data_IF_547680115767
#
_entry.id   IF_547680115767
#
_cell.length_a   1.000
_cell.length_b   1.000
_cell.length_c   1.000
_cell.angle_alpha   90.00
_cell.angle_beta   90.00
_cell.angle_gamma   90.00
#
_symmetry.space_group_name_H-M   'P 1'
#
loop_
_entity.id
_entity.type
_entity.pdbx_description
1 polymer ?
#
# COMPACT_ATOMS: atom_id res chain seq x y z
N UNK A 1 -30.77 -16.46 8.01
CA UNK A 1 -29.66 -16.72 9.05
C UNK A 1 -28.44 -17.02 7.83
N UNK A 2 -26.84 -16.79 8.43
CA UNK A 2 -26.19 -17.18 7.11
C UNK A 2 -25.46 -18.48 7.49
N UNK A 3 -25.69 -19.36 5.96
CA UNK A 3 -25.08 -20.51 5.98
C UNK A 3 -23.84 -20.55 6.02
N UNK A 4 -22.85 -21.67 6.43
CA UNK A 4 -21.04 -22.02 6.03
C UNK A 4 -20.91 -21.27 5.09
N UNK A 5 -21.54 -21.54 3.68
CA UNK A 5 -21.27 -21.42 2.20
C UNK A 5 -21.62 -19.65 1.89
N UNK A 6 -22.15 -19.07 2.98
CA UNK A 6 -22.27 -17.52 2.83
C UNK A 6 -21.18 -17.11 3.31
N UNK A 7 -20.17 -17.75 3.99
CA UNK A 7 -18.80 -17.07 5.14
C UNK A 7 -17.97 -16.60 4.35
N UNK A 8 -17.34 -15.54 4.24
CA UNK A 8 -16.15 -15.09 3.26
C UNK A 8 -15.03 -15.94 4.12
N UNK A 9 -14.36 -16.58 3.59
CA UNK A 9 -12.99 -16.96 3.62
C UNK A 9 -11.67 -16.12 3.42
N UNK A 10 -10.31 -16.24 4.07
CA UNK A 10 -9.22 -15.67 4.15
C UNK A 10 -9.27 -14.72 2.25
N UNK A 11 -9.48 -16.90 1.21
CA UNK A 11 -8.81 -16.04 0.08
C UNK A 11 -10.33 -15.25 -0.60
N UNK A 12 -11.59 -15.33 -0.52
CA UNK A 12 -11.95 -14.38 -0.79
C UNK A 12 -11.70 -12.69 -0.38
N UNK A 13 -10.95 -12.39 1.03
CA UNK A 13 -10.77 -11.33 1.67
C UNK A 13 -9.84 -10.60 0.59
N UNK A 14 -8.87 -11.82 0.29
CA UNK A 14 -7.70 -11.91 -0.76
C UNK A 14 -7.65 -11.50 -2.25
N UNK A 15 -8.82 -11.95 -2.32
CA UNK A 15 -9.63 -11.54 -4.00
C UNK A 15 -10.14 -9.86 -3.82
N UNK A 16 -11.01 -9.84 -2.88
CA UNK A 16 -11.70 -9.07 -2.93
C UNK A 16 -10.57 -7.53 -2.63
N UNK A 17 -9.68 -7.62 -1.77
CA UNK A 17 -8.63 -6.50 -1.43
C UNK A 17 -7.89 -6.44 -2.73
N UNK A 18 -7.48 -7.25 -3.61
CA UNK A 18 -6.97 -7.27 -4.81
C UNK A 18 -7.90 -6.41 -6.58
N UNK A 19 -8.72 -6.55 -5.94
CA UNK A 19 -9.16 -5.80 -7.16
C UNK A 19 -10.13 -4.40 -6.57
N UNK A 20 -10.57 -4.00 -5.16
CA UNK A 20 -11.25 -3.51 -4.78
C UNK A 20 -10.42 -1.99 -5.15
N UNK A 21 -11.18 -1.33 -5.69
CA UNK A 21 -10.56 0.37 -6.23
C UNK A 21 -9.91 1.47 -5.23
N UNK A 22 -10.36 1.78 -4.33
CA UNK A 22 -11.12 2.14 -3.21
C UNK A 22 -9.85 1.87 -1.93
N UNK A 23 -9.13 2.54 -1.09
CA UNK A 23 -8.44 2.35 -0.22
C UNK A 23 -8.82 2.72 1.02
N UNK A 24 -9.90 2.90 0.74
CA UNK A 24 -11.29 3.67 2.23
C UNK A 24 -12.07 2.24 2.55
N UNK A 25 -12.27 1.68 1.36
CA UNK A 25 -13.25 0.10 1.24
C UNK A 25 -11.97 -1.11 2.03
N UNK A 26 -10.55 -0.97 1.31
CA UNK A 26 -10.08 -2.14 1.12
C UNK A 26 -9.99 -1.78 2.98
N UNK A 27 -9.45 -0.55 3.74
CA UNK A 27 -8.96 -0.41 4.76
C UNK A 27 -10.43 -0.78 6.11
N UNK A 28 -11.54 -0.30 5.64
CA UNK A 28 -12.42 -0.92 6.55
C UNK A 28 -12.81 -2.33 6.52
N UNK A 29 -12.73 -3.00 5.29
CA UNK A 29 -13.31 -4.49 4.89
C UNK A 29 -11.82 -4.90 5.71
N UNK A 30 -10.38 -4.91 6.13
CA UNK A 30 -9.35 -5.47 6.82
C UNK A 30 -9.78 -5.23 7.89
N UNK A 31 -9.95 -3.85 8.55
CA UNK A 31 -10.47 -3.27 10.12
C UNK A 31 -11.92 -4.25 10.37
N UNK A 32 -12.62 -4.73 9.46
CA UNK A 32 -13.92 -5.50 10.48
C UNK A 32 -13.49 -6.65 10.32
N UNK A 33 -12.44 -7.46 9.32
CA UNK A 33 -12.02 -8.98 9.47
C UNK A 33 -11.28 -8.58 11.19
N UNK A 34 -9.95 -7.86 10.73
CA UNK A 34 -9.26 -7.74 12.35
C UNK A 34 -9.61 -7.78 13.48
N UNK A 35 -11.00 -6.60 13.87
CA UNK A 35 -11.77 -6.46 14.99
C UNK A 35 -13.27 -6.91 15.38
N UNK A 36 -13.47 -7.65 13.95
CA UNK A 36 -14.95 -8.55 14.03
C UNK A 36 -15.96 -7.48 14.77
N UNK A 37 -15.61 -6.22 14.32
CA UNK A 37 -16.83 -5.08 14.90
C UNK A 37 -18.40 -4.84 14.09
N UNK A 38 -19.28 -4.41 14.49
CA UNK A 38 -20.44 -4.43 14.00
C UNK A 38 -19.77 -3.16 12.73
N UNK A 39 -20.85 -3.02 11.83
CA UNK A 39 -20.58 -1.84 10.34
C UNK A 39 -20.73 -0.25 11.56
N UNK A 40 -21.40 -0.07 11.87
CA UNK A 40 -21.81 1.35 13.03
C UNK A 40 -21.13 1.10 14.07
N UNK A 41 -20.22 0.52 14.59
CA UNK A 41 -18.89 0.53 15.71
C UNK A 41 -17.67 1.25 14.91
N UNK A 42 -17.16 0.41 14.12
CA UNK A 42 -16.26 1.06 12.51
C UNK A 42 -16.71 2.81 12.45
N UNK A 43 -17.86 2.39 11.66
CA UNK A 43 -18.24 4.06 11.21
C UNK A 43 -18.18 5.08 12.43
N UNK A 44 -18.23 4.55 13.76
CA UNK A 44 -18.09 6.17 14.25
C UNK A 44 -16.48 6.33 15.06
N UNK A 45 -16.41 5.70 14.88
CA UNK A 45 -14.30 5.49 15.18
C UNK A 45 -14.24 7.00 14.72
N UNK A 46 -13.18 8.12 14.85
CA UNK A 46 -12.56 8.94 15.03
C UNK A 46 -10.94 8.38 15.02
N UNK A 47 -10.08 9.15 14.06
CA UNK A 47 -8.43 9.28 13.77
C UNK A 47 -7.76 9.15 15.48
N UNK A 48 -8.13 10.23 16.40
CA UNK A 48 -7.43 9.46 17.48
C UNK A 48 -8.07 8.70 18.67
N UNK A 49 -9.37 7.75 17.83
CA UNK A 49 -9.58 6.30 18.82
C UNK A 49 -8.78 5.41 18.09
N UNK A 50 -7.83 5.75 17.33
CA UNK A 50 -6.59 4.76 16.77
C UNK A 50 -5.21 4.95 17.62
N UNK A 51 -5.00 4.01 18.40
CA UNK A 51 -3.41 4.02 18.85
C UNK A 51 -2.51 3.15 18.10
N UNK A 52 -1.23 3.47 17.25
CA UNK A 52 -0.35 2.53 17.19
C UNK A 52 0.98 2.35 18.24
N UNK A 53 0.95 1.18 18.35
CA UNK A 53 1.68 0.76 19.46
C UNK A 53 2.75 -0.15 18.64
N UNK A 54 3.62 -0.40 19.85
CA UNK A 54 5.26 -1.17 19.22
C UNK A 54 5.15 -2.49 20.48
N UNK A 55 5.14 -3.44 20.27
CA UNK A 55 5.90 -4.28 20.88
C UNK A 55 6.76 -5.59 20.79
N UNK A 56 7.99 -5.48 21.39
CA UNK A 56 8.90 -5.72 20.47
C UNK A 56 9.35 -5.50 19.24
N UNK A 57 9.89 -6.38 18.25
CA UNK A 57 9.81 -5.67 16.80
C UNK A 57 8.48 -5.67 16.13
N UNK A 58 7.41 -6.16 16.55
CA UNK A 58 5.93 -6.29 15.66
C UNK A 58 5.40 -4.88 16.38
N UNK A 59 4.67 -4.02 15.61
CA UNK A 59 3.73 -3.00 15.71
C UNK A 59 2.44 -3.63 15.25
N UNK A 60 1.50 -2.71 16.53
CA UNK A 60 0.06 -2.94 16.41
C UNK A 60 -0.49 -2.00 16.52
N UNK A 61 -1.82 -2.21 16.20
CA UNK A 61 -3.03 -0.71 16.64
C UNK A 61 -3.51 -1.27 17.37
N UNK A 62 -4.50 -0.07 18.69
CA UNK A 62 -5.89 -0.28 19.28
C UNK A 62 -6.67 0.10 18.66
N UNK A 63 -8.19 0.08 18.43
CA UNK A 63 -8.76 0.91 18.00
C UNK A 63 -9.68 1.02 19.36
N UNK A 64 -10.22 2.09 19.64
CA UNK A 64 -11.36 2.49 20.49
C UNK A 64 -12.77 2.09 20.33
N UNK A 65 -13.01 1.32 19.95
CA UNK A 65 -15.09 1.11 19.51
C UNK A 65 -16.18 1.39 20.75
N UNK A 66 -16.91 1.97 20.52
CA UNK A 66 -18.39 2.42 21.53
C UNK A 66 -19.37 1.79 20.88
N UNK A 67 -19.40 0.28 21.34
CA UNK A 67 -20.92 -0.37 21.44
C UNK A 67 -22.20 -0.30 22.04
N UNK A 68 -23.41 -0.97 21.85
CA UNK A 68 -24.54 -1.31 22.74
C UNK A 68 -24.03 -1.44 24.26
N UNK A 69 -22.81 -2.23 24.39
CA UNK A 69 -22.21 -3.00 26.02
C UNK A 69 -20.61 -2.25 26.18
N UNK A 70 -21.11 -0.92 26.02
CA UNK A 70 -19.60 -0.28 26.23
C UNK A 70 -18.62 -0.20 25.49
N UNK A 71 -17.70 0.29 25.83
CA UNK A 71 -16.38 0.74 25.08
C UNK A 71 -15.33 -0.11 25.28
N UNK A 72 -14.78 -0.69 24.45
CA UNK A 72 -13.80 -1.86 24.41
C UNK A 72 -12.50 -1.44 23.40
N UNK A 73 -11.24 -1.61 23.59
CA UNK A 73 -10.26 -1.47 22.84
C UNK A 73 -9.87 -3.13 22.06
N UNK A 74 -9.50 -2.58 20.91
CA UNK A 74 -9.71 -3.82 20.01
C UNK A 74 -8.33 -3.59 18.61
N UNK A 75 -7.64 -4.94 19.12
CA UNK A 75 -6.15 -4.96 18.58
C UNK A 75 -6.66 -4.99 17.22
N UNK A 76 -5.56 -4.43 16.26
CA UNK A 76 -5.80 -4.72 14.96
C UNK A 76 -4.53 -4.83 14.36
N UNK A 77 -3.95 -5.87 13.36
CA UNK A 77 -2.91 -6.22 13.17
C UNK A 77 -3.12 -6.22 11.87
N UNK A 78 -3.66 -7.34 10.64
CA UNK A 78 -3.34 -7.25 9.65
C UNK A 78 -3.76 -6.09 8.80
N UNK A 79 -4.79 -5.10 9.47
CA UNK A 79 -5.17 -4.05 8.69
C UNK A 79 -4.10 -2.94 8.65
N UNK A 80 -3.18 -2.82 9.77
CA UNK A 80 -2.11 -1.70 10.03
C UNK A 80 -1.65 -1.27 8.64
N UNK A 81 -1.13 -1.90 7.89
CA UNK A 81 -0.99 -1.34 6.36
C UNK A 81 -2.19 -0.38 5.52
N UNK A 82 -3.55 -0.98 5.18
CA UNK A 82 -4.26 -0.33 4.79
C UNK A 82 -4.76 0.80 5.39
N UNK A 83 -4.73 0.56 7.09
CA UNK A 83 -5.46 1.70 7.77
C UNK A 83 -3.99 3.01 7.50
N UNK A 84 -2.53 3.05 7.54
CA UNK A 84 -1.85 3.53 6.77
C UNK A 84 -2.07 4.28 5.51
N UNK A 85 -2.11 3.15 4.89
CA UNK A 85 -2.08 3.64 3.43
C UNK A 85 -3.42 4.31 3.06
N UNK A 86 -4.80 4.25 3.43
CA UNK A 86 -5.93 5.00 3.27
C UNK A 86 -5.82 6.33 4.31
N UNK A 87 -4.97 6.38 5.22
CA UNK A 87 -4.65 7.75 5.88
C UNK A 87 -3.80 8.57 5.14
N UNK A 88 -2.85 8.50 4.63
CA UNK A 88 -1.81 8.58 3.85
C UNK A 88 -2.09 9.11 2.46
N UNK A 89 -2.98 8.90 2.00
CA UNK A 89 -2.96 8.75 0.80
C UNK A 89 -4.44 8.88 0.35
N UNK A 90 -5.61 8.83 0.86
CA UNK A 90 -7.21 9.17 0.35
C UNK A 90 -8.04 9.78 1.52
N UNK A 91 -7.97 9.78 2.95
CA UNK A 91 -8.27 11.00 3.30
C UNK A 91 -8.30 11.86 3.45
N UNK A 92 -9.55 12.44 3.63
CA UNK A 92 -9.78 13.74 3.42
C UNK A 92 -9.09 14.68 4.10
N UNK A 93 -9.02 14.64 5.76
CA UNK A 93 -8.12 15.06 6.50
C UNK A 93 -7.43 14.28 7.42
N UNK A 94 -6.13 13.82 6.86
CA UNK A 94 -5.76 12.89 8.18
C UNK A 94 -4.52 13.78 9.14
N UNK A 95 -4.46 14.61 8.96
CA UNK A 95 -4.13 15.38 10.11
C UNK A 95 -4.94 15.75 11.23
N UNK A 96 -6.33 15.71 10.71
CA UNK A 96 -7.55 16.31 11.88
C UNK A 96 -7.66 15.36 12.65
N UNK A 97 -7.47 14.74 14.13
CA UNK A 97 -7.41 14.31 15.01
C UNK A 97 -8.76 13.66 15.29
N UNK A 98 -9.47 14.83 15.24
CA UNK A 98 -11.27 14.05 15.23
C UNK A 98 -11.86 14.03 14.17
N UNK A 99 -11.46 14.10 12.86
CA UNK A 99 -12.21 13.36 11.68
C UNK A 99 -12.61 12.19 11.87
N UNK A 100 -13.70 11.85 11.40
CA UNK A 100 -14.29 10.51 11.25
C UNK A 100 -12.98 9.40 10.93
N UNK A 101 -13.13 8.62 11.38
CA UNK A 101 -11.66 7.60 10.91
C UNK A 101 -12.01 7.50 8.87
N UNK A 102 -13.47 6.86 8.45
CA UNK A 102 -14.44 6.35 7.98
C UNK A 102 -14.92 7.42 7.15
N UNK A 103 -14.32 8.34 6.35
CA UNK A 103 -15.21 9.52 5.62
C UNK A 103 -15.85 8.83 4.24
N UNK A 104 -17.03 10.12 4.33
CA UNK A 104 -17.48 9.96 2.80
C UNK A 104 -17.19 10.57 1.67
N UNK A 105 -17.37 10.58 0.64
CA UNK A 105 -16.66 11.13 -0.83
C UNK A 105 -17.68 11.85 -1.40
N UNK A 106 -17.24 12.51 -2.36
CA UNK A 106 -18.18 13.36 -3.02
C UNK A 106 -18.98 14.31 -2.83
N UNK A 107 -20.35 14.94 -2.60
CA UNK A 107 -21.11 16.01 -2.02
C UNK A 107 -20.33 15.95 -0.62
N UNK A 108 -20.41 15.23 0.44
CA UNK A 108 -20.52 14.59 1.63
C UNK A 108 -18.91 14.67 2.11
N UNK A 109 -18.13 14.98 1.58
CA UNK A 109 -16.52 14.94 2.13
C UNK A 109 -16.27 15.44 3.31
N UNK A 110 -15.30 13.76 4.08
CA UNK A 110 -14.87 14.38 5.32
C UNK A 110 -15.86 14.23 6.11
N UNK A 111 -17.02 13.66 6.15
CA UNK A 111 -18.19 13.75 6.96
C UNK A 111 -18.61 11.92 7.38
N UNK A 112 -18.69 11.76 8.41
CA UNK A 112 -19.03 10.51 8.58
C UNK A 112 -19.44 9.72 7.37
N UNK A 113 -19.17 8.09 6.67
CA UNK A 113 -19.70 7.25 6.49
C UNK A 113 -20.86 7.08 7.09
N UNK A 114 -22.17 6.77 6.61
CA UNK A 114 -23.71 6.20 6.82
C UNK A 114 -23.16 4.90 6.42
N UNK A 115 -23.95 4.06 7.35
CA UNK A 115 -24.06 2.50 6.82
C UNK A 115 -24.69 2.08 6.10
N UNK A 116 -25.49 2.80 5.56
CA UNK A 116 -26.93 2.76 3.79
C UNK A 116 -25.84 3.14 2.86
N UNK A 117 -24.78 4.07 3.55
CA UNK A 117 -24.00 4.22 1.99
C UNK A 117 -23.03 3.03 2.17
N UNK A 118 -22.48 2.53 3.40
CA UNK A 118 -21.82 1.82 2.74
C UNK A 118 -22.54 0.13 2.36
N UNK A 119 -23.56 0.22 2.68
CA UNK A 119 -24.38 -1.07 1.82
C UNK A 119 -24.31 -1.29 0.59
N UNK A 120 -25.08 0.55 0.19
CA UNK A 120 -24.93 0.53 -1.08
C UNK A 120 -23.20 0.54 -2.11
N UNK A 121 -22.34 1.09 -1.13
CA UNK A 121 -21.13 0.48 -2.02
C UNK A 121 -21.38 -1.32 -1.97
N UNK A 122 -20.82 -1.76 -1.36
CA UNK A 122 -21.06 -3.19 -1.07
C UNK A 122 -22.33 -3.89 -2.07
N UNK A 123 -23.68 -3.39 -2.30
CA UNK A 123 -24.19 -3.68 -3.53
C UNK A 123 -23.85 -3.51 -4.83
N UNK A 124 -22.90 -2.11 -5.22
CA UNK A 124 -22.36 -1.60 -6.30
C UNK A 124 -21.51 -2.63 -7.09
N UNK A 125 -20.43 -2.86 -5.64
CA UNK A 125 -19.45 -3.83 -6.34
C UNK A 125 -19.63 -5.01 -6.51
N UNK A 126 -21.13 -5.81 -5.93
CA UNK A 126 -21.53 -6.78 -6.45
C UNK A 126 -21.95 -7.40 -7.66
N UNK A 127 -22.92 -6.09 -8.09
CA UNK A 127 -24.39 -5.77 -9.21
C UNK A 127 -23.20 -5.21 -10.35
N UNK A 128 -22.36 -4.57 -9.93
CA UNK A 128 -21.78 -3.15 -11.51
C UNK A 128 -20.10 -3.75 -11.34
N UNK A 129 -19.41 -3.76 -10.25
CA UNK A 129 -18.16 -3.77 -10.27
C UNK A 129 -17.36 -4.81 -10.61
N UNK A 130 -17.16 -5.81 -9.64
CA UNK A 130 -17.01 -6.95 -10.03
C UNK A 130 -17.38 -8.05 -11.13
N UNK A 131 -18.56 -7.93 -11.86
CA UNK A 131 -19.08 -8.67 -13.23
C UNK A 131 -18.57 -8.02 -14.02
N UNK A 132 -17.77 -6.78 -14.06
CA UNK A 132 -17.21 -6.14 -15.07
C UNK A 132 -15.66 -7.11 -15.25
N UNK A 133 -15.40 -7.55 -14.31
CA UNK A 133 -13.76 -7.84 -14.17
C UNK A 133 -13.54 -9.44 -14.91
N UNK A 134 -15.19 -10.12 -15.09
CA UNK A 134 -14.75 -11.12 -15.66
C UNK A 134 -14.69 -11.01 -16.83
N UNK A 135 -14.87 -9.87 -17.96
CA UNK A 135 -14.53 -9.77 -18.82
C UNK A 135 -13.36 -8.80 -19.03
N UNK A 136 -12.64 -8.31 -18.40
CA UNK A 136 -11.46 -7.74 -18.44
C UNK A 136 -10.59 -8.74 -18.75
N UNK A 137 -9.55 -8.37 -19.95
CA UNK A 137 -8.53 -9.25 -20.45
C UNK A 137 -7.33 -9.84 -19.71
N UNK A 138 -7.37 -8.41 -18.55
CA UNK A 138 -5.92 -8.52 -17.43
C UNK A 138 -6.02 -8.85 -16.37
N UNK A 139 -7.75 -9.67 -16.04
CA UNK A 139 -7.52 -10.44 -15.13
C UNK A 139 -7.27 -12.17 -15.11
N UNK A 140 -6.31 -12.66 -14.65
CA UNK A 140 -6.14 -13.91 -14.57
C UNK A 140 -7.22 -14.98 -14.79
N UNK A 141 -7.39 -15.74 -15.25
CA UNK A 141 -8.47 -16.94 -15.42
C UNK A 141 -8.86 -17.85 -13.98
N UNK A 142 -7.74 -17.99 -13.76
CA UNK A 142 -8.22 -18.66 -12.31
C UNK A 142 -8.51 -17.17 -11.39
N UNK A 143 -8.47 -15.94 -11.19
CA UNK A 143 -9.45 -15.01 -10.46
C UNK A 143 -10.55 -14.65 -10.63
N UNK A 144 -11.04 -14.70 -12.30
CA UNK A 144 -12.48 -14.98 -12.74
C UNK A 144 -13.07 -15.88 -12.39
N UNK A 145 -13.02 -17.25 -12.19
CA UNK A 145 -13.44 -18.08 -11.65
C UNK A 145 -14.16 -17.93 -10.21
N UNK A 146 -12.89 -17.61 -9.50
CA UNK A 146 -13.03 -17.24 -7.80
C UNK A 146 -13.86 -15.91 -7.84
N UNK A 147 -13.88 -14.81 -8.62
CA UNK A 147 -14.79 -13.99 -8.73
C UNK A 147 -15.97 -13.98 -8.83
N UNK A 148 -16.29 -15.37 -9.78
CA UNK A 148 -17.88 -15.97 -9.96
C UNK A 148 -18.16 -16.40 -8.84
N UNK A 149 -17.49 -17.20 -7.86
CA UNK A 149 -18.02 -17.93 -6.86
C UNK A 149 -17.94 -17.35 -5.57
N UNK A 150 -17.47 -15.69 -5.67
CA UNK A 150 -17.83 -14.96 -4.58
C UNK A 150 -18.70 -14.01 -4.81
N UNK A 151 -19.34 -13.65 -6.00
CA UNK A 151 -20.57 -12.95 -6.28
C UNK A 151 -21.22 -13.92 -6.11
N UNK A 152 -21.02 -15.33 -5.98
CA UNK A 152 -23.01 -15.85 -5.35
C UNK A 152 -23.07 -15.83 -4.02
N UNK A 153 -22.28 -15.58 -2.99
CA UNK A 153 -22.00 -14.99 -1.87
C UNK A 153 -22.70 -13.85 -0.93
N UNK A 154 -23.82 -13.62 -0.19
CA UNK A 154 -23.69 -12.28 0.23
C UNK A 154 -22.65 -11.28 0.19
N UNK A 155 -23.08 -9.80 -0.14
CA UNK A 155 -22.10 -8.47 -0.08
C UNK A 155 -22.73 -7.55 0.74
N UNK A 156 -22.47 -7.75 2.21
CA UNK A 156 -23.01 -6.40 3.17
C UNK A 156 -21.94 -6.66 4.38
N UNK A 157 -21.80 -5.47 5.26
CA UNK A 157 -20.85 -4.90 6.33
C UNK A 157 -20.85 -6.24 7.06
N UNK A 158 -22.33 -6.74 7.26
CA UNK A 158 -22.70 -8.02 8.58
C UNK A 158 -22.08 -9.15 8.26
N UNK A 159 -21.80 -9.65 7.47
CA UNK A 159 -21.21 -10.75 6.71
C UNK A 159 -19.73 -11.20 6.95
N UNK A 160 -19.18 -9.87 6.84
CA UNK A 160 -17.76 -10.11 7.01
C UNK A 160 -17.65 -10.10 8.78
N UNK A 161 -18.17 -9.27 9.50
CA UNK A 161 -18.36 -9.35 11.18
C UNK A 161 -18.43 -11.14 11.45
N UNK A 162 -19.62 -11.63 10.78
CA UNK A 162 -20.05 -12.93 10.81
C UNK A 162 -18.72 -14.16 10.13
N UNK A 163 -18.39 -13.81 9.07
CA UNK A 163 -16.88 -14.59 8.86
C UNK A 163 -16.22 -14.78 9.96
N UNK A 164 -15.28 -13.20 9.89
CA UNK A 164 -14.37 -13.08 11.00
C UNK A 164 -14.67 -13.70 12.74
N UNK A 165 -15.66 -13.91 13.27
CA UNK A 165 -16.19 -14.25 14.36
C UNK A 165 -16.00 -15.00 13.96
N UNK A 166 -16.65 -16.22 13.29
CA UNK A 166 -16.71 -17.70 12.99
C UNK A 166 -14.99 -18.28 12.79
N UNK A 167 -13.95 -17.51 12.26
CA UNK A 167 -12.63 -17.34 12.44
C UNK A 167 -12.16 -17.76 13.45
N UNK A 168 -12.40 -16.68 14.01
CA UNK A 168 -12.07 -16.39 15.79
C UNK A 168 -12.45 -17.32 16.78
N UNK A 169 -13.39 -17.90 16.55
CA UNK A 169 -14.36 -18.62 17.28
C UNK A 169 -13.14 -19.65 17.77
N UNK A 170 -12.59 -20.33 16.61
CA UNK A 170 -11.38 -21.54 16.96
C UNK A 170 -9.85 -21.72 17.34
N UNK A 171 -9.96 -20.16 17.33
CA UNK A 171 -8.63 -19.36 17.84
C UNK A 171 -8.88 -18.97 19.39
N UNK A 172 -9.65 -18.07 19.91
CA UNK A 172 -10.18 -17.39 21.14
C UNK A 172 -10.90 -18.78 21.93
N UNK A 173 -10.36 -18.13 23.24
CA UNK A 173 -11.05 -18.76 24.51
C UNK A 173 -12.27 -18.52 24.35
N UNK A 174 -13.63 -18.79 24.72
CA UNK A 174 -14.83 -18.22 24.90
C UNK A 174 -15.33 -16.87 25.27
N UNK A 175 -14.54 -16.77 26.73
CA UNK A 175 -14.94 -15.85 27.51
C UNK A 175 -13.98 -14.15 26.65
N UNK A 176 -12.91 -15.01 25.93
CA UNK A 176 -11.99 -13.54 25.05
C UNK A 176 -12.82 -13.25 24.12
N UNK A 177 -13.51 -14.47 23.10
CA UNK A 177 -14.17 -14.31 21.90
C UNK A 177 -15.36 -13.31 22.21
N UNK A 178 -16.14 -13.23 23.51
CA UNK A 178 -17.45 -12.54 24.01
C UNK A 178 -16.58 -11.37 24.21
N UNK A 179 -15.56 -10.77 24.77
CA UNK A 179 -15.54 -9.42 25.02
C UNK A 179 -14.46 -8.93 23.57
N UNK A 180 -14.09 -9.96 22.84
CA UNK A 180 -14.47 -9.30 21.72
C UNK A 180 -15.04 -8.70 20.49
N UNK A 181 -16.01 -9.69 20.37
CA UNK A 181 -17.48 -9.48 19.92
C UNK A 181 -17.86 -8.40 20.38
N UNK A 182 -17.99 -7.69 21.89
CA UNK A 182 -18.62 -7.17 22.56
C UNK A 182 -20.24 -7.49 22.83
N UNK A 183 -20.07 -8.61 23.64
CA UNK A 183 -21.11 -9.10 24.21
C UNK A 183 -21.23 -9.27 25.77
N UNK A 184 -22.60 -9.12 25.71
CA UNK A 184 -22.88 -9.14 27.31
C UNK A 184 -22.26 -10.33 27.79
N UNK A 185 -21.53 -10.45 29.08
CA UNK A 185 -21.44 -11.95 29.92
C UNK A 185 -22.14 -12.86 29.39
N UNK A 186 -23.79 -12.73 29.89
CA UNK A 186 -24.96 -13.55 29.90
C UNK A 186 -25.01 -14.35 28.23
N UNK A 187 -24.46 -13.56 27.18
CA UNK A 187 -25.14 -13.57 26.13
C UNK A 187 -24.59 -14.89 25.52
N UNK A 188 -25.77 -16.12 24.74
CA UNK A 188 -24.90 -17.01 24.65
C UNK A 188 -24.89 -16.82 22.56
N UNK A 189 -24.55 -15.88 22.37
CA UNK A 189 -24.09 -15.51 21.04
C UNK A 189 -23.27 -16.34 20.10
N UNK A 190 -22.70 -16.69 21.19
CA UNK A 190 -21.08 -17.35 20.74
C UNK A 190 -21.32 -18.62 20.67
N UNK A 191 -22.36 -19.50 20.93
CA UNK A 191 -22.98 -20.85 20.55
C UNK A 191 -23.08 -20.89 19.24
N UNK A 192 -23.64 -19.73 18.35
CA UNK A 192 -24.17 -19.36 17.17
C UNK A 192 -22.87 -20.10 16.32
N UNK A 193 -21.96 -19.62 16.73
CA UNK A 193 -20.33 -19.51 15.70
C UNK A 193 -19.49 -20.92 15.81
N UNK A 194 -19.77 -21.28 17.64
CA UNK A 194 -19.34 -23.06 17.51
C UNK A 194 -19.96 -23.99 16.46
N UNK A 195 -21.02 -23.86 16.43
CA UNK A 195 -21.91 -24.65 15.47
C UNK A 195 -22.19 -25.02 14.39
N UNK A 196 -20.61 -24.35 13.26
CA UNK A 196 -20.31 -24.14 12.46
C UNK A 196 -19.60 -24.81 11.79
N UNK A 197 -18.50 -25.57 13.22
CA UNK A 197 -17.41 -26.56 13.36
C UNK A 197 -17.79 -27.95 13.67
N UNK A 198 -18.47 -29.02 12.74
CA UNK A 198 -18.71 -30.00 13.05
C UNK A 198 -17.85 -31.68 13.94
N UNK A 199 -16.77 -31.79 13.86
CA UNK A 199 -15.77 -32.73 14.25
C UNK A 199 -14.60 -32.06 14.73
N UNK A 200 -14.59 -30.57 15.24
CA UNK A 200 -12.85 -29.99 15.93
C UNK A 200 -13.09 -30.37 17.40
N UNK A 201 -14.71 -31.00 17.52
CA UNK A 201 -14.21 -31.24 19.36
C UNK A 201 -12.78 -32.27 19.27
N UNK A 202 -13.09 -33.71 18.70
CA UNK A 202 -12.29 -34.63 18.79
C UNK A 202 -10.40 -34.56 18.38
N UNK A 203 -10.62 -33.74 17.15
CA UNK A 203 -9.23 -33.20 16.85
C UNK A 203 -8.64 -32.22 17.72
N UNK A 204 -9.39 -31.35 18.68
CA UNK A 204 -8.57 -30.71 19.71
C UNK A 204 -8.13 -31.78 20.71
N UNK A 205 -8.94 -32.37 20.91
CA UNK A 205 -8.90 -33.05 22.32
C UNK A 205 -7.24 -33.94 21.88
N UNK A 206 -6.84 -34.32 20.32
CA UNK A 206 -5.80 -35.31 20.30
C UNK A 206 -4.58 -34.51 20.13
N UNK A 207 -5.08 -33.07 19.81
CA UNK A 207 -4.04 -32.13 19.63
C UNK A 207 -3.53 -32.13 20.69
N UNK A 208 -4.35 -31.77 21.88
CA UNK A 208 -4.16 -30.96 23.33
C UNK A 208 -3.37 -32.54 23.85
N UNK A 209 -3.30 -33.54 23.95
CA UNK A 209 -2.49 -34.60 24.45
C UNK A 209 -1.51 -35.42 23.25
N UNK A 210 -1.08 -34.41 22.29
CA UNK A 210 -0.20 -34.71 21.38
C UNK A 210 -0.07 -35.81 20.76
N UNK A 211 -1.44 -36.49 20.50
CA UNK A 211 -1.65 -37.82 19.09
C UNK A 211 -1.41 -37.07 18.09
N UNK A 212 -1.94 -35.86 17.48
CA UNK A 212 -2.05 -35.48 16.45
C UNK A 212 -1.35 -34.29 16.44
N UNK A 213 -0.40 -33.76 15.78
CA UNK A 213 0.51 -31.99 15.85
C UNK A 213 -0.35 -31.54 15.16
N UNK A 214 -0.42 -30.53 16.47
CA UNK A 214 -1.56 -29.16 16.31
C UNK A 214 -1.03 -28.99 14.84
N UNK A 215 -2.00 -28.65 14.28
CA UNK A 215 -1.72 -28.03 12.64
C UNK A 215 -1.22 -26.78 13.27
N UNK A 216 0.15 -26.45 12.81
CA UNK A 216 0.58 -24.98 13.29
C UNK A 216 0.39 -24.17 11.82
N UNK A 217 -0.36 -23.25 12.36
CA UNK A 217 -0.04 -22.04 11.17
C UNK A 217 -1.33 -22.88 10.28
N UNK A 218 -2.69 -22.12 10.30
CA UNK A 218 -3.58 -21.26 9.49
C UNK A 218 -2.46 -20.18 8.95
N UNK A 219 -2.21 -20.56 7.74
CA UNK A 219 -1.49 -19.62 7.25
C UNK A 219 -2.80 -18.58 6.75
N UNK A 220 -1.70 -17.45 7.80
CA UNK A 220 -2.35 -16.00 7.61
C UNK A 220 -1.58 -15.35 6.13
N UNK A 221 -2.21 -15.16 5.23
CA UNK A 221 -1.71 -15.07 3.90
C UNK A 221 -1.71 -13.07 3.80
N UNK A 222 -3.07 -12.66 5.03
CA UNK A 222 -2.95 -11.24 5.25
C UNK A 222 -2.10 -10.65 6.17
N UNK A 223 -1.42 -11.37 6.84
CA UNK A 223 -0.17 -11.01 7.48
C UNK A 223 0.49 -9.94 7.11
N UNK A 224 0.96 -8.76 7.47
CA UNK A 224 1.89 -8.08 7.48
C UNK A 224 2.92 -8.16 6.98
N UNK A 225 3.98 -8.20 5.71
CA UNK A 225 5.14 -8.30 5.73
C UNK A 225 6.20 -7.46 6.91
N UNK A 226 6.57 -7.75 7.50
CA UNK A 226 7.62 -7.09 8.57
C UNK A 226 8.77 -6.48 7.54
N UNK A 227 9.48 -4.97 7.48
CA UNK A 227 10.24 -5.00 6.96
C UNK A 227 12.00 -4.83 7.29
N UNK A 228 12.80 -5.79 6.96
CA UNK A 228 13.56 -6.05 7.90
C UNK A 228 15.03 -5.04 8.15
N UNK A 229 14.68 -3.84 7.36
CA UNK A 229 15.52 -2.70 7.88
C UNK A 229 14.71 -1.75 8.53
N UNK A 230 13.51 -1.67 9.02
CA UNK A 230 12.81 -0.34 9.79
C UNK A 230 11.78 -1.10 10.35
N UNK A 231 11.59 -2.02 10.17
CA UNK A 231 10.21 -3.13 10.95
C UNK A 231 8.95 -2.53 10.78
N UNK A 232 8.69 -1.96 9.49
CA UNK A 232 7.26 -0.77 8.90
C UNK A 232 6.76 -2.30 8.41
N UNK A 233 5.26 -2.38 8.74
CA UNK A 233 4.48 -3.38 8.92
C UNK A 233 4.26 -3.27 7.16
N UNK A 234 3.95 -3.92 6.07
CA UNK A 234 3.46 -3.56 4.73
C UNK A 234 2.08 -4.74 4.41
N UNK A 235 1.83 -4.33 2.99
CA UNK A 235 0.74 -5.21 2.92
C UNK A 235 1.67 -6.67 2.03
N UNK A 236 0.72 -7.63 2.23
CA UNK A 236 1.69 -9.26 2.24
C UNK A 236 1.72 -9.07 0.65
N UNK A 237 1.62 -8.50 -0.03
CA UNK A 237 2.23 -8.34 -1.84
C UNK A 237 2.83 -6.82 -2.18
N UNK A 238 3.05 -6.04 -0.77
CA UNK A 238 4.10 -5.42 -1.01
C UNK A 238 5.31 -5.78 -1.89
N UNK A 239 5.90 -5.22 -2.66
CA UNK A 239 7.31 -5.48 -3.25
C UNK A 239 8.38 -4.39 -2.68
N UNK A 240 7.97 -3.34 -2.12
CA UNK A 240 8.50 -2.67 -2.11
C UNK A 240 7.95 -2.36 -0.16
N UNK A 241 9.36 -1.40 0.53
CA UNK A 241 8.46 -0.74 1.97
C UNK A 241 8.10 0.33 1.78
N UNK A 242 6.81 0.63 2.21
CA UNK A 242 6.36 2.24 2.29
C UNK A 242 7.25 3.21 2.85
N UNK A 243 7.62 3.03 4.11
CA UNK A 243 8.52 3.80 4.84
C UNK A 243 9.95 4.05 4.41
N UNK A 244 10.82 2.91 4.03
CA UNK A 244 12.27 3.47 3.56
C UNK A 244 12.58 2.74 2.18
N UNK A 245 11.40 2.39 1.48
CA UNK A 245 11.34 1.66 0.11
C UNK A 245 12.05 0.41 -0.20
N UNK A 246 13.09 -0.24 0.69
CA UNK A 246 13.15 -1.06 0.84
C UNK A 246 12.90 -2.54 -0.19
N UNK A 247 13.67 -3.31 -0.82
CA UNK A 247 13.23 -4.75 -1.68
C UNK A 247 12.37 -5.95 -0.80
N UNK A 248 11.06 -5.80 -0.62
CA UNK A 248 10.91 -6.65 0.47
C UNK A 248 10.53 -8.45 -1.23
N UNK A 249 10.58 -8.19 -1.81
CA UNK A 249 10.69 -9.78 -2.70
C UNK A 249 11.22 -9.99 -3.55
N UNK A 250 11.98 -11.04 -3.83
CA UNK A 250 13.09 -11.09 -4.91
C UNK A 250 12.73 -10.67 -6.50
N UNK A 251 11.36 -11.01 -6.32
CA UNK A 251 10.86 -10.55 -8.10
C UNK A 251 11.38 -8.61 -8.04
N UNK A 252 11.10 -8.48 -6.64
CA UNK A 252 11.35 -6.84 -7.30
C UNK A 252 12.96 -6.49 -7.28
N UNK A 253 13.87 -7.11 -6.66
CA UNK A 253 15.14 -7.01 -6.68
C UNK A 253 15.74 -7.39 -8.48
N UNK A 254 15.24 -8.46 -8.76
CA UNK A 254 15.84 -8.80 -10.31
C UNK A 254 15.41 -7.73 -10.99
N UNK A 255 14.07 -7.03 -10.49
CA UNK A 255 13.31 -6.02 -11.99
C UNK A 255 13.91 -5.04 -11.54
N UNK A 256 14.33 -4.46 -10.53
CA UNK A 256 15.25 -2.92 -9.86
C UNK A 256 16.13 -3.27 -10.52
N UNK A 257 17.73 -4.39 -10.33
CA UNK A 257 18.60 -5.14 -11.27
C UNK A 257 18.47 -4.78 -12.63
N UNK A 258 17.40 -5.02 -12.86
CA UNK A 258 17.82 -5.19 -14.56
C UNK A 258 17.51 -3.70 -14.89
N UNK A 259 16.83 -2.59 -14.34
CA UNK A 259 16.47 -1.33 -14.54
C UNK A 259 17.44 -0.65 -14.31
N UNK A 260 18.31 -0.68 -13.49
CA UNK A 260 20.03 -0.52 -13.43
C UNK A 260 20.86 -0.70 -14.50
N UNK A 261 20.42 -1.85 -14.45
CA UNK A 261 21.62 -2.37 -15.86
C UNK A 261 21.41 -1.21 -17.42
N UNK A 262 19.80 -1.68 -17.37
CA UNK A 262 19.73 -0.66 -18.37
C UNK A 262 20.14 0.77 -18.44
N UNK A 263 19.93 1.56 -17.33
CA UNK A 263 20.32 2.72 -17.38
C UNK A 263 21.76 3.02 -17.05
N UNK A 264 22.36 2.50 -16.68
CA UNK A 264 24.15 2.41 -16.74
C UNK A 264 24.35 2.11 -18.77
N UNK A 265 23.41 1.35 -18.83
CA UNK A 265 24.20 0.85 -20.60
C UNK A 265 23.75 2.48 -21.29
N UNK A 266 22.40 2.66 -21.11
CA UNK A 266 21.93 4.45 -21.55
C UNK A 266 22.93 5.04 -21.17
N UNK A 267 23.23 5.77 -20.04
CA UNK A 267 24.29 6.28 -19.71
C UNK A 267 25.78 6.29 -20.45
N UNK A 268 26.29 5.04 -20.54
CA UNK A 268 27.21 4.88 -21.40
C UNK A 268 26.73 5.01 -22.97
N UNK A 269 26.07 5.02 -23.58
CA UNK A 269 25.67 5.44 -25.10
C UNK A 269 25.36 7.03 -24.99
N UNK A 270 25.08 7.78 -23.93
CA UNK A 270 24.76 8.87 -24.00
C UNK A 270 26.44 9.48 -23.75
N UNK A 271 27.37 9.15 -22.88
CA UNK A 271 28.73 9.59 -22.56
C UNK A 271 29.33 9.17 -23.98
N UNK A 272 29.43 8.13 -24.84
CA UNK A 272 30.04 7.85 -26.07
C UNK A 272 29.43 8.67 -27.03
N UNK A 273 28.16 9.21 -27.13
CA UNK A 273 27.32 10.03 -28.21
C UNK A 273 28.43 11.53 -27.59
N UNK A 274 28.29 11.43 -26.69
CA UNK A 274 28.82 13.04 -25.91
C UNK A 274 30.13 13.64 -26.54
N UNK A 275 31.23 12.13 -25.92
CA UNK A 275 32.55 11.80 -26.87
C UNK A 275 32.80 12.18 -28.11
N UNK A 276 31.90 11.63 -28.98
CA UNK A 276 31.92 11.84 -30.18
C UNK A 276 31.90 13.48 -31.08
N UNK A 277 30.66 13.60 -30.57
CA UNK A 277 29.99 15.35 -30.55
C UNK A 277 31.35 16.40 -30.11
N UNK A 278 32.06 15.92 -29.37
CA UNK A 278 33.01 16.76 -29.02
C UNK A 278 34.06 16.87 -29.83
N UNK A 279 34.54 15.50 -30.01
CA UNK A 279 35.52 15.16 -31.18
C UNK A 279 34.97 15.89 -32.50
N UNK A 280 34.14 16.05 -33.16
CA UNK A 280 33.51 16.25 -34.41
C UNK A 280 33.27 18.18 -34.68
N UNK A 281 33.33 18.72 -32.88
CA UNK A 281 33.16 20.24 -32.91
C UNK A 281 34.73 20.67 -32.88
N UNK A 282 36.36 19.41 -32.26
CA UNK A 282 37.17 20.07 -32.28
C UNK A 282 37.68 20.00 -33.73
N UNK A 283 37.23 18.70 -34.64
CA UNK A 283 37.92 18.85 -36.21
C UNK A 283 37.53 20.02 -36.82
N UNK A 284 36.03 20.46 -36.89
CA UNK A 284 35.54 21.58 -37.45
C UNK A 284 35.82 22.82 -36.71
N UNK A 285 36.21 22.91 -35.43
CA UNK A 285 37.13 23.90 -35.22
C UNK A 285 38.34 23.80 -35.41
N UNK A 286 39.60 23.11 -35.77
CA UNK A 286 40.77 23.09 -36.20
C UNK A 286 40.77 23.23 -38.05
N UNK A 287 39.51 23.01 -38.27
CA UNK A 287 39.84 23.08 -40.40
C UNK A 287 39.13 24.60 -40.11
N UNK A 288 38.95 25.15 -39.39
CA UNK A 288 38.08 26.30 -39.58
C UNK A 288 39.26 27.46 -39.36
N UNK A 289 40.10 26.97 -37.95
CA UNK A 289 41.35 27.93 -37.66
C UNK A 289 42.35 27.89 -39.03
N UNK A 290 42.46 26.29 -39.88
CA UNK A 290 43.06 26.11 -41.33
C UNK A 290 43.18 26.85 -41.88
N UNK A 291 41.58 27.28 -42.67
CA UNK A 291 41.36 28.07 -43.35
C UNK A 291 41.35 29.35 -42.97
N UNK A 292 41.25 29.51 -41.95
CA UNK A 292 41.55 31.49 -41.26
C UNK A 292 43.11 31.49 -41.64
N UNK A 293 44.26 31.12 -41.18
CA UNK A 293 45.27 30.56 -41.29
C UNK A 293 45.83 30.86 -42.54
N UNK A 294 45.33 30.04 -43.55
CA UNK A 294 45.64 30.18 -45.08
C UNK A 294 45.44 31.38 -45.95
N UNK A 295 44.13 31.75 -45.47
CA UNK A 295 43.64 33.09 -45.84
C UNK A 295 44.67 34.28 -45.41
N UNK A 296 45.11 33.88 -44.21
CA UNK A 296 45.95 35.27 -43.42
C UNK A 296 47.30 35.32 -44.42
N UNK A 297 47.89 34.04 -44.52
CA UNK A 297 49.05 33.02 -45.20
C UNK A 297 49.05 34.06 -46.48
N UNK A 298 47.63 34.05 -47.53
CA UNK A 298 47.68 34.46 -48.95
C UNK A 298 47.61 36.03 -49.15
N UNK A 299 47.28 36.47 -48.03
CA UNK A 299 47.09 37.59 -47.48
C UNK A 299 47.48 38.50 -46.63
N UNK A 300 49.01 38.96 -46.70
CA UNK A 300 49.42 39.27 -45.32
C UNK A 300 49.31 41.22 -44.91
N UNK A 301 48.39 41.75 -45.70
CA UNK A 301 48.06 42.84 -45.39
C UNK A 301 46.88 42.84 -44.28
N UNK A 302 46.05 41.51 -44.21
CA UNK A 302 45.11 40.81 -43.28
C UNK A 302 45.49 40.64 -41.75
N UNK A 303 47.23 40.78 -41.48
CA UNK A 303 47.90 40.39 -40.26
C UNK A 303 47.87 41.39 -39.88
N UNK A 304 47.86 42.88 -40.59
CA UNK A 304 47.89 44.27 -39.63
C UNK A 304 46.43 45.33 -39.54
N UNK A 305 45.73 44.21 -38.40
CA UNK A 305 44.53 44.85 -38.08
C UNK A 305 45.12 45.60 -36.76
N UNK A 306 45.65 46.90 -36.83
CA UNK A 306 45.52 47.45 -35.36
C UNK A 306 44.21 47.46 -34.63
N UNK A 307 43.96 46.49 -33.68
CA UNK A 307 42.82 46.95 -32.90
C UNK A 307 42.33 48.21 -32.06
N UNK A 308 41.56 49.13 -33.27
CA UNK A 308 40.74 50.05 -33.04
C UNK A 308 40.78 50.42 -31.44
N UNK A 309 41.50 51.00 -30.21
CA UNK A 309 41.06 51.12 -29.03
C UNK A 309 39.15 51.68 -28.82
N UNK A 310 38.35 50.60 -28.43
CA UNK A 310 36.91 50.71 -28.87
C UNK A 310 36.98 51.27 -26.90
N UNK A 311 37.74 52.21 -26.53
CA UNK A 311 36.93 53.07 -24.93
C UNK A 311 35.76 53.31 -24.70
N UNK A 312 34.93 52.00 -24.96
CA UNK A 312 33.57 51.81 -23.93
C UNK A 312 33.98 51.72 -22.61
N UNK A 313 33.98 52.66 -21.38
CA UNK A 313 33.12 51.68 -20.46
C UNK A 313 32.07 51.42 -19.79
N UNK A 314 32.86 50.24 -19.52
CA UNK A 314 31.93 49.14 -18.88
C UNK A 314 31.61 49.47 -17.82
N UNK A 315 30.35 49.99 -17.23
CA UNK A 315 29.90 50.11 -15.70
C UNK A 315 29.96 48.58 -15.38
N UNK A 316 30.49 48.59 -14.39
CA UNK A 316 30.57 46.89 -13.51
C UNK A 316 29.26 47.02 -13.00
N UNK A 317 28.62 46.08 -12.36
CA UNK A 317 27.75 45.43 -12.14
C UNK A 317 27.55 44.00 -12.08
N UNK A 318 27.30 43.04 -11.09
CA UNK A 318 27.06 41.82 -11.13
C UNK A 318 28.14 40.78 -10.50
N UNK A 319 28.96 40.60 -9.57
CA UNK A 319 29.75 39.16 -9.45
C UNK A 319 28.81 38.06 -9.87
N UNK A 320 29.39 36.98 -10.44
CA UNK A 320 28.99 35.98 -10.57
C UNK A 320 30.49 34.75 -9.27
N UNK A 321 29.88 34.32 -8.33
CA UNK A 321 30.36 33.67 -7.57
C UNK A 321 30.83 32.53 -7.73
N UNK A 322 32.05 31.88 -8.64
CA UNK A 322 32.57 30.53 -8.56
C UNK A 322 32.32 29.66 -7.52
N UNK A 323 31.40 28.57 -7.83
CA UNK A 323 31.00 27.86 -6.67
C UNK A 323 32.00 26.77 -6.37
N UNK A 324 33.27 26.50 -5.74
CA UNK A 324 34.01 25.56 -5.53
C UNK A 324 33.42 24.13 -5.17
N UNK A 325 33.31 23.69 -6.17
CA UNK A 325 33.21 22.02 -6.03
C UNK A 325 34.10 21.30 -5.72
N UNK A 326 33.93 20.95 -4.56
CA UNK A 326 34.92 20.27 -3.59
C UNK A 326 34.41 18.59 -4.29
N UNK A 327 35.10 17.69 -5.10
CA UNK A 327 34.60 16.69 -4.57
C UNK A 327 35.63 15.54 -3.50
N UNK A 328 35.04 15.37 -2.75
CA UNK A 328 35.34 14.28 -1.66
C UNK A 328 36.35 13.11 -2.29
N UNK A 329 37.24 12.95 -2.23
CA UNK A 329 37.96 11.91 -2.53
C UNK A 329 37.93 10.28 -1.64
N UNK A 330 37.50 9.24 -2.03
CA UNK A 330 37.37 7.52 -1.26
C UNK A 330 36.07 7.54 -1.22
#
# INVERSE_FOLDING_TARGET
MYKASDLWTEPDDILFLKYCPSKRIKCYHVVSRDGSCRPHEILKVRIKDIAFKTSGNYQYAEVLVNGKTGSRHIPLINSIPFVKDYLDHEHPQPGNRNAPFICSTGKSLGRPLRESSLLKIYDNYKKKYFPKLLDNPNVLPEDKQKISDLLKKPWNPYIRRHSALTEKSTILKEHVLRQHAGWSPRSQMHLRYLHYFGNESNDSILEAYGVIPKDKQQSDKLRPKQCPNCNEPNKPDSKFCAKCRMVLTYDAYSETLEKQLEKESEVQRLHEKYEQDLQKMREETNQQFAQIMSMVQQNPRLAYIKPRHCKKRLKTTSLVKCCDIRIPAT
#
